data_IF_290076224246
#
_entry.id   IF_290076224246
#
_cell.length_a   1.000
_cell.length_b   1.000
_cell.length_c   1.000
_cell.angle_alpha   90.00
_cell.angle_beta   90.00
_cell.angle_gamma   90.00
#
_symmetry.space_group_name_H-M   'P 1'
#
loop_
_entity.id
_entity.type
_entity.pdbx_description
1 polymer ?
#
# COMPACT_ATOMS: atom_id res chain seq x y z
N UNK A 1 26.92 -49.89 37.61
CA UNK A 1 25.66 -51.02 37.34
C UNK A 1 24.05 -50.56 37.14
N UNK A 2 23.54 -50.12 35.74
CA UNK A 2 22.26 -50.25 36.05
C UNK A 2 21.45 -48.29 36.23
N UNK A 3 21.44 -47.46 34.84
CA UNK A 3 20.72 -47.75 33.61
C UNK A 3 19.15 -47.48 34.07
N UNK A 4 18.64 -46.77 33.87
CA UNK A 4 16.77 -46.43 34.05
C UNK A 4 16.00 -45.99 35.26
N UNK A 5 16.04 -44.25 35.21
CA UNK A 5 14.80 -44.19 34.76
C UNK A 5 14.63 -42.76 34.35
N UNK A 6 14.84 -42.58 32.69
CA UNK A 6 13.87 -41.64 32.06
C UNK A 6 12.66 -41.92 32.01
N UNK A 7 11.86 -41.46 32.46
CA UNK A 7 10.31 -40.84 31.79
C UNK A 7 9.85 -39.76 32.66
N UNK A 8 9.15 -38.81 32.16
CA UNK A 8 7.93 -38.19 32.37
C UNK A 8 8.18 -37.14 33.52
N UNK A 9 8.61 -35.93 33.07
CA UNK A 9 7.85 -34.51 33.44
C UNK A 9 8.06 -33.68 32.00
N UNK A 10 8.14 -34.17 30.83
CA UNK A 10 7.10 -33.19 29.55
C UNK A 10 5.70 -32.99 30.19
N UNK A 11 5.23 -31.85 30.75
CA UNK A 11 4.52 -31.00 30.44
C UNK A 11 4.60 -29.50 30.74
N UNK A 12 5.52 -28.86 29.72
CA UNK A 12 4.63 -28.55 28.95
C UNK A 12 3.23 -27.57 29.55
N UNK A 13 3.56 -26.34 29.67
CA UNK A 13 2.50 -25.75 30.64
C UNK A 13 3.16 -24.60 31.11
N UNK A 14 4.05 -23.83 30.45
CA UNK A 14 4.57 -22.18 30.76
C UNK A 14 3.27 -21.85 30.41
N UNK A 15 3.08 -21.39 31.52
CA UNK A 15 1.64 -20.59 32.19
C UNK A 15 2.09 -19.29 30.77
N UNK A 16 0.69 -19.58 30.03
CA UNK A 16 0.72 -18.05 29.12
C UNK A 16 0.02 -16.75 30.21
N UNK A 17 1.68 -16.25 30.92
CA UNK A 17 0.89 -15.09 31.58
C UNK A 17 0.09 -13.84 30.97
N UNK A 18 -0.55 -13.72 32.26
CA UNK A 18 -1.99 -13.03 32.42
C UNK A 18 -1.73 -12.10 31.28
N UNK A 19 -2.82 -11.93 30.13
CA UNK A 19 -3.36 -10.81 29.54
C UNK A 19 -3.86 -9.37 29.89
N UNK A 20 -3.15 -9.16 31.05
CA UNK A 20 -3.31 -7.45 31.75
C UNK A 20 -2.09 -6.69 31.15
N UNK A 21 -2.37 -5.80 30.22
CA UNK A 21 -2.06 -4.67 29.64
C UNK A 21 -1.27 -5.05 28.58
N UNK A 22 -2.55 -5.16 27.63
CA UNK A 22 -2.68 -5.14 25.94
C UNK A 22 -2.57 -2.81 25.98
N UNK A 23 -1.84 -2.49 26.75
CA UNK A 23 -1.21 -0.85 26.20
C UNK A 23 -0.84 -0.37 25.04
N UNK A 24 -0.48 -1.24 24.54
CA UNK A 24 -0.51 -0.89 23.06
C UNK A 24 -0.69 -0.25 21.56
N UNK A 25 -2.60 -0.10 22.14
CA UNK A 25 -3.20 0.26 20.86
C UNK A 25 -3.34 2.00 21.69
N UNK A 26 -2.94 2.85 20.88
CA UNK A 26 -2.91 4.35 20.89
C UNK A 26 -4.71 4.50 21.33
N UNK A 27 -4.99 4.85 22.54
CA UNK A 27 -6.97 5.07 22.89
C UNK A 27 -7.41 6.13 22.11
N UNK A 28 -8.55 5.64 21.61
CA UNK A 28 -9.18 6.76 20.25
C UNK A 28 -8.84 6.20 18.68
N UNK A 29 -8.09 5.41 18.25
CA UNK A 29 -8.38 5.28 16.85
C UNK A 29 -9.41 3.91 16.53
N UNK A 30 -9.31 3.43 17.41
CA UNK A 30 -9.90 2.53 17.56
C UNK A 30 -11.13 2.89 16.26
N UNK A 31 -11.90 3.97 16.62
CA UNK A 31 -13.26 4.34 15.95
C UNK A 31 -13.04 4.20 14.24
N UNK A 32 -11.66 4.98 14.14
CA UNK A 32 -11.57 4.88 12.65
C UNK A 32 -10.49 3.53 11.83
N UNK A 33 -10.68 2.71 12.55
CA UNK A 33 -10.18 0.93 12.27
C UNK A 33 -11.38 0.42 12.72
N UNK A 34 -12.57 0.35 13.04
CA UNK A 34 -12.95 -0.02 13.19
C UNK A 34 -14.14 -0.96 12.12
N UNK A 35 -13.77 -0.14 10.94
CA UNK A 35 -14.68 -0.58 9.62
C UNK A 35 -13.48 -0.46 9.37
N UNK A 36 -13.65 -1.91 8.40
CA UNK A 36 -12.75 -2.83 7.07
C UNK A 36 -12.57 -2.04 5.49
N UNK A 37 -11.38 -1.31 5.21
CA UNK A 37 -11.45 -0.34 4.07
C UNK A 37 -12.42 -0.99 2.70
N UNK A 38 -13.00 -0.22 2.51
CA UNK A 38 -13.26 -0.54 0.75
C UNK A 38 -12.71 0.13 -0.17
N UNK A 39 -12.47 -0.82 -1.06
CA UNK A 39 -11.70 -0.74 -2.31
C UNK A 39 -12.67 0.07 -3.46
N UNK A 40 -12.91 -0.33 -3.51
CA UNK A 40 -14.39 0.16 -4.69
C UNK A 40 -14.63 1.67 -4.41
N UNK A 41 -15.03 1.97 -2.96
CA UNK A 41 -15.47 3.08 -2.09
C UNK A 41 -14.24 4.17 -2.66
N UNK A 42 -12.94 3.85 -2.50
CA UNK A 42 -11.81 4.50 -2.68
C UNK A 42 -11.44 4.59 -3.89
N UNK A 43 -11.76 3.42 -4.98
CA UNK A 43 -11.24 4.14 -6.01
C UNK A 43 -12.93 4.99 -7.06
N UNK A 44 -14.02 5.14 -6.46
CA UNK A 44 -14.78 5.89 -6.41
C UNK A 44 -14.23 7.63 -6.22
N UNK A 45 -14.64 7.57 -4.57
CA UNK A 45 -14.19 9.06 -4.16
C UNK A 45 -12.71 9.23 -4.39
N UNK A 46 -11.79 8.45 -4.84
CA UNK A 46 -10.59 9.27 -5.16
C UNK A 46 -10.45 10.00 -6.27
N UNK A 47 -9.73 11.42 -5.74
CA UNK A 47 -9.59 12.27 -7.24
C UNK A 47 -8.49 12.97 -6.72
N UNK A 48 -7.84 13.41 -8.13
CA UNK A 48 -5.85 13.63 -8.01
C UNK A 48 -5.24 12.88 -8.49
N UNK A 49 -3.79 12.84 -7.99
CA UNK A 49 -2.37 12.05 -8.00
C UNK A 49 -2.85 11.40 -6.45
N UNK A 50 -2.25 10.28 -6.52
CA UNK A 50 -1.30 9.66 -4.90
C UNK A 50 0.13 9.53 -5.48
N UNK A 51 0.83 9.57 -4.30
CA UNK A 51 2.06 9.46 -4.68
C UNK A 51 2.57 8.28 -3.48
N UNK A 52 3.29 7.23 -3.95
CA UNK A 52 4.37 6.02 -3.18
C UNK A 52 5.17 6.95 -2.51
N UNK A 53 5.27 7.02 -1.16
CA UNK A 53 5.96 8.12 -0.28
C UNK A 53 7.02 7.00 0.00
N UNK A 54 6.79 5.55 0.57
CA UNK A 54 8.12 4.53 1.28
C UNK A 54 6.76 3.37 1.33
N UNK A 55 7.63 2.13 0.77
CA UNK A 55 7.23 0.89 1.06
C UNK A 55 7.85 -0.07 2.12
N UNK A 56 8.21 -0.82 2.32
CA UNK A 56 8.85 -2.13 3.32
C UNK A 56 9.53 -2.64 2.59
N UNK A 57 9.35 -3.26 1.68
CA UNK A 57 10.48 -4.36 1.46
C UNK A 57 11.82 -3.74 0.39
N UNK A 58 12.99 -4.97 0.81
CA UNK A 58 14.05 -4.48 0.26
C UNK A 58 14.42 -4.63 -0.85
N UNK A 59 13.84 -3.88 -1.84
CA UNK A 59 13.96 -3.89 -3.65
C UNK A 59 14.90 -2.78 -3.62
N UNK A 60 15.52 -2.59 -5.00
CA UNK A 60 15.49 -1.21 -5.46
C UNK A 60 15.10 -0.70 -6.04
N UNK A 61 13.49 -0.32 -5.54
CA UNK A 61 12.37 0.01 -6.26
C UNK A 61 12.39 1.76 -6.57
N UNK A 62 13.68 2.54 -6.01
CA UNK A 62 13.92 4.01 -6.23
C UNK A 62 14.03 4.44 -7.47
N UNK A 63 15.31 3.38 -7.38
CA UNK A 63 16.14 3.22 -9.04
C UNK A 63 15.29 3.11 -10.64
N UNK A 64 14.44 2.07 -10.03
CA UNK A 64 13.86 1.75 -11.26
C UNK A 64 12.24 2.75 -11.54
N UNK A 65 11.89 3.28 -10.17
CA UNK A 65 10.56 4.21 -10.61
C UNK A 65 10.75 5.18 -9.40
N UNK A 66 11.60 5.93 -9.21
CA UNK A 66 11.68 7.13 -8.60
C UNK A 66 10.23 7.67 -9.15
N UNK A 67 9.54 8.75 -7.74
CA UNK A 67 8.72 9.28 -7.81
C UNK A 67 7.18 8.91 -8.11
N UNK A 68 7.08 7.25 -8.51
CA UNK A 68 5.82 6.75 -8.54
C UNK A 68 4.37 7.53 -7.89
N UNK A 69 3.64 7.67 -9.00
CA UNK A 69 2.68 8.19 -8.52
C UNK A 69 1.20 7.56 -9.76
N UNK A 70 0.25 7.71 -9.02
CA UNK A 70 -1.01 7.30 -9.49
C UNK A 70 -2.40 8.44 -9.81
N UNK A 71 -2.79 7.95 -11.28
CA UNK A 71 -4.08 8.75 -11.20
C UNK A 71 -4.92 8.41 -11.85
N UNK A 72 -6.64 8.35 -11.75
CA UNK A 72 -7.48 7.88 -12.15
C UNK A 72 -7.65 8.93 -13.33
N UNK A 73 -7.77 7.44 -14.28
CA UNK A 73 -7.76 7.66 -15.46
C UNK A 73 -9.84 7.92 -16.36
N UNK A 74 -10.25 6.78 -15.80
CA UNK A 74 -11.23 6.43 -16.74
C UNK A 74 -11.82 5.29 -15.54
N UNK A 75 -13.35 5.92 -15.29
CA UNK A 75 -14.15 5.03 -14.04
C UNK A 75 -15.30 4.62 -15.40
N UNK A 76 -14.81 3.35 -15.06
CA UNK A 76 -16.41 2.34 -16.13
C UNK A 76 -17.18 1.80 -15.01
N UNK A 77 -18.05 2.65 -14.99
CA UNK A 77 -19.57 2.43 -14.24
C UNK A 77 -20.35 1.29 -14.82
N UNK A 78 -19.88 0.94 -15.86
CA UNK A 78 -20.89 -0.13 -16.45
C UNK A 78 -19.94 -1.96 -16.02
N UNK A 79 -18.96 -1.75 -16.35
CA UNK A 79 -18.03 -2.75 -15.71
C UNK A 79 -17.94 -2.67 -13.87
N UNK A 80 -18.35 -4.12 -13.42
CA UNK A 80 -19.01 -4.20 -12.29
C UNK A 80 -18.24 -4.04 -11.20
N UNK A 81 -16.90 -3.18 -11.48
CA UNK A 81 -15.65 -2.82 -10.36
C UNK A 81 -14.51 -3.00 -11.24
N UNK A 82 -14.32 -1.95 -12.18
CA UNK A 82 -13.15 -1.90 -13.01
C UNK A 82 -12.84 -0.48 -12.88
N UNK A 83 -11.44 0.34 -12.77
CA UNK A 83 -11.08 1.11 -13.08
C UNK A 83 -9.56 1.35 -13.77
N UNK A 84 -9.83 2.28 -14.69
CA UNK A 84 -8.45 2.47 -15.70
C UNK A 84 -7.62 3.65 -14.76
N UNK A 85 -6.73 2.87 -14.36
CA UNK A 85 -5.59 4.23 -13.41
C UNK A 85 -4.40 4.01 -14.79
N UNK A 86 -3.62 5.39 -14.71
CA UNK A 86 -2.36 6.08 -15.41
C UNK A 86 -1.74 5.79 -14.01
N UNK A 87 0.13 5.03 -14.23
CA UNK A 87 1.21 5.23 -13.46
C UNK A 87 2.20 6.20 -14.33
N UNK A 88 2.52 6.99 -13.14
CA UNK A 88 3.67 7.69 -14.03
C UNK A 88 4.91 7.70 -12.79
N UNK A 89 6.43 7.62 -13.66
CA UNK A 89 7.30 7.46 -12.87
C UNK A 89 8.20 8.63 -13.97
N UNK A 90 9.17 9.24 -12.68
CA UNK A 90 9.31 10.43 -13.04
C UNK A 90 11.27 9.94 -12.58
N UNK A 91 11.67 9.25 -13.46
CA UNK A 91 13.16 9.47 -13.40
C UNK A 91 14.21 10.37 -13.85
N UNK A 92 13.88 11.37 -14.35
CA UNK A 92 14.56 12.40 -14.43
C UNK A 92 13.36 13.43 -14.67
N UNK A 93 14.05 15.09 -14.69
CA UNK A 93 13.57 16.09 -14.16
C UNK A 93 12.43 15.78 -16.07
N UNK A 94 12.92 15.63 -16.97
CA UNK A 94 12.36 15.97 -18.37
C UNK A 94 11.44 14.75 -18.96
N UNK A 95 11.74 13.91 -18.25
CA UNK A 95 11.19 12.62 -18.60
C UNK A 95 9.96 12.03 -17.98
N UNK A 96 8.55 12.11 -18.44
CA UNK A 96 7.42 11.19 -17.25
C UNK A 96 7.60 9.88 -18.07
N UNK A 97 7.40 9.08 -17.75
CA UNK A 97 7.13 7.79 -18.02
C UNK A 97 5.22 7.36 -17.66
N UNK A 98 4.73 7.08 -18.23
CA UNK A 98 3.41 6.71 -18.35
C UNK A 98 2.84 5.64 -18.62
N UNK A 99 2.42 4.52 -18.08
CA UNK A 99 1.38 3.24 -17.98
C UNK A 99 0.48 3.57 -18.22
N UNK A 100 -0.58 2.54 -18.51
CA UNK A 100 -2.30 2.57 -17.93
C UNK A 100 -2.59 0.91 -17.92
N UNK A 101 -3.30 0.87 -16.54
CA UNK A 101 -3.18 -0.13 -16.07
C UNK A 101 -4.80 -0.25 -15.54
N UNK A 102 -5.18 -1.54 -15.91
CA UNK A 102 -7.00 -2.17 -15.79
C UNK A 102 -6.29 -2.35 -13.94
N UNK A 103 -7.37 -1.97 -13.17
CA UNK A 103 -7.13 -2.45 -11.81
C UNK A 103 -8.75 -2.74 -11.16
N UNK A 104 -8.92 -3.67 -11.15
CA UNK A 104 -10.14 -4.57 -10.41
C UNK A 104 -10.13 -4.28 -8.86
N UNK A 105 -11.48 -5.01 -8.52
CA UNK A 105 -11.59 -4.68 -6.71
C UNK A 105 -12.15 -6.30 -6.74
N UNK A 106 -11.90 -7.13 -5.48
CA UNK A 106 -12.66 -8.45 -5.01
C UNK A 106 -12.25 -8.35 -3.62
N UNK A 107 -13.16 -9.08 -2.82
CA UNK A 107 -13.32 -9.43 -1.56
C UNK A 107 -11.73 -10.40 -1.20
N UNK A 108 -11.11 -10.22 -0.22
CA UNK A 108 -10.66 -11.35 0.15
C UNK A 108 -10.77 -12.54 0.80
N UNK A 109 -12.18 -12.51 1.85
CA UNK A 109 -13.26 -13.22 1.68
C UNK A 109 -14.21 -13.11 2.67
N UNK A 110 -15.61 -14.03 2.96
CA UNK A 110 -16.53 -13.40 2.75
C UNK A 110 -16.54 -13.19 4.81
N UNK A 111 -15.39 -12.41 5.04
CA UNK A 111 -15.60 -11.54 6.31
C UNK A 111 -16.18 -10.37 6.17
N UNK A 112 -15.33 -9.49 4.72
CA UNK A 112 -15.38 -8.34 4.72
C UNK A 112 -16.95 -8.60 3.83
N UNK A 113 -17.37 -7.28 4.32
CA UNK A 113 -19.03 -6.91 3.34
C UNK A 113 -18.76 -6.01 2.36
N UNK A 114 -17.41 -5.70 2.03
CA UNK A 114 -17.39 -5.08 0.55
C UNK A 114 -15.55 -5.49 -0.04
N UNK A 115 -15.64 -5.38 -1.10
CA UNK A 115 -14.24 -5.61 -1.18
C UNK A 115 -13.42 -4.54 -0.62
N UNK A 116 -12.05 -5.52 -0.64
CA UNK A 116 -10.62 -4.95 0.11
C UNK A 116 -9.37 -4.94 -0.50
N UNK A 117 -9.92 -5.54 -1.61
CA UNK A 117 -8.40 -6.20 -2.50
C UNK A 117 -8.80 -5.60 -4.12
N UNK A 118 -7.22 -5.19 -4.19
CA UNK A 118 -7.09 -4.70 -5.71
C UNK A 118 -6.32 -5.90 -6.41
N UNK A 119 -6.85 -5.85 -7.81
CA UNK A 119 -5.92 -6.69 -8.75
C UNK A 119 -5.38 -5.87 -9.92
N UNK A 120 -4.12 -5.98 -9.97
CA UNK A 120 -3.21 -5.49 -10.98
C UNK A 120 -2.88 -6.36 -11.60
N UNK A 121 -2.37 -5.66 -13.16
CA UNK A 121 -1.85 -6.96 -14.06
C UNK A 121 -0.61 -6.63 -13.74
N UNK A 122 0.41 -7.33 -13.88
CA UNK A 122 2.22 -7.12 -14.13
C UNK A 122 2.53 -7.74 -15.47
N UNK A 123 3.51 -7.57 -15.64
CA UNK A 123 4.03 -8.28 -16.97
C UNK A 123 5.23 -8.50 -16.16
N UNK A 124 5.45 -10.14 -15.56
CA UNK A 124 6.32 -10.53 -15.03
C UNK A 124 6.77 -12.19 -15.75
N UNK A 125 8.30 -12.29 -16.18
CA UNK A 125 8.35 -13.64 -16.76
C UNK A 125 7.47 -14.00 -18.11
N UNK A 126 7.21 -12.80 -18.90
CA UNK A 126 7.15 -12.87 -20.16
C UNK A 126 5.27 -12.97 -20.59
N UNK A 127 5.04 -12.76 -19.34
CA UNK A 127 3.47 -13.07 -19.37
C UNK A 127 2.93 -11.97 -18.14
N UNK A 128 1.49 -11.99 -18.43
CA UNK A 128 0.67 -10.80 -17.76
C UNK A 128 0.00 -11.72 -16.56
N UNK A 129 0.47 -11.38 -15.19
CA UNK A 129 -0.08 -12.13 -14.14
C UNK A 129 -1.06 -11.23 -13.71
N UNK A 130 -1.97 -11.39 -13.17
CA UNK A 130 -2.95 -10.37 -11.57
C UNK A 130 -2.40 -10.99 -10.30
N UNK A 131 -1.93 -9.67 -9.71
CA UNK A 131 -1.29 -9.56 -8.75
C UNK A 131 -2.51 -9.07 -7.88
N UNK A 132 -2.35 -9.67 -6.53
CA UNK A 132 -3.38 -8.84 -5.40
C UNK A 132 -2.51 -8.03 -4.38
N UNK A 133 -2.99 -7.07 -4.65
CA UNK A 133 -2.69 -5.64 -3.32
C UNK A 133 -4.20 -5.61 -2.21
N UNK A 134 -3.78 -5.99 -1.15
CA UNK A 134 -4.87 -5.57 -0.06
C UNK A 134 -4.87 -4.22 0.36
N UNK A 135 -5.78 -3.35 0.62
CA UNK A 135 -5.97 -2.04 1.27
C UNK A 135 -6.24 -2.39 2.58
N UNK A 136 -5.33 -2.31 3.19
CA UNK A 136 -5.50 -2.30 5.02
C UNK A 136 -5.74 -0.83 6.04
N UNK A 137 -5.25 0.41 5.23
CA UNK A 137 -6.16 1.45 5.62
C UNK A 137 -6.81 2.50 4.88
N UNK A 138 -7.46 2.93 5.07
CA UNK A 138 -7.85 4.56 3.83
C UNK A 138 -8.82 5.44 4.88
N UNK A 139 -8.46 7.08 4.84
CA UNK A 139 -9.59 7.87 4.68
C UNK A 139 -9.81 8.47 3.76
N UNK A 140 -9.98 8.14 2.28
CA UNK A 140 -10.72 8.11 1.29
C UNK A 140 -10.22 9.14 0.31
N UNK A 141 -9.40 9.92 1.12
CA UNK A 141 -8.70 11.67 0.74
C UNK A 141 -7.78 11.76 0.86
N UNK A 142 -6.77 11.55 1.67
CA UNK A 142 -5.46 12.25 1.79
C UNK A 142 -4.60 10.33 1.88
N UNK A 143 -5.05 9.77 1.85
CA UNK A 143 -3.97 8.25 2.30
C UNK A 143 -4.77 7.21 2.11
N UNK A 144 -3.88 6.01 2.00
CA UNK A 144 -3.96 4.83 1.70
C UNK A 144 -2.38 3.57 2.07
N UNK A 145 -2.98 3.44 2.57
CA UNK A 145 -1.70 1.96 3.47
C UNK A 145 -2.43 0.63 2.32
N UNK A 146 -1.18 0.40 1.81
CA UNK A 146 -1.95 -0.81 0.95
C UNK A 146 -1.04 -2.03 1.27
N UNK A 147 -0.84 -3.51 0.98
CA UNK A 147 -0.19 -4.48 1.26
C UNK A 147 -0.12 -5.08 -0.16
N UNK A 148 1.25 -5.12 -0.65
CA UNK A 148 1.49 -6.30 -1.89
C UNK A 148 2.51 -7.50 -1.46
N UNK A 149 2.64 -8.20 -2.23
CA UNK A 149 3.95 -9.27 -2.22
C UNK A 149 4.78 -8.86 -2.91
N UNK A 150 4.94 -7.83 -3.72
CA UNK A 150 6.44 -7.09 -4.28
C UNK A 150 6.79 -5.83 -3.27
N UNK A 151 5.93 -5.09 -2.51
CA UNK A 151 6.58 -3.72 -2.10
C UNK A 151 6.03 -4.02 -0.15
N UNK A 152 5.85 -5.01 0.24
CA UNK A 152 4.74 -5.25 1.51
C UNK A 152 4.07 -3.81 1.44
N UNK A 153 4.24 -3.21 2.57
CA UNK A 153 3.06 -2.48 3.27
C UNK A 153 4.23 -1.00 2.41
N UNK A 154 2.65 -0.49 2.31
CA UNK A 154 3.15 0.72 1.10
C UNK A 154 2.33 1.82 1.70
N UNK A 155 3.14 3.00 1.80
CA UNK A 155 2.36 4.40 1.92
C UNK A 155 2.04 5.33 0.75
N UNK A 156 0.65 5.40 0.61
CA UNK A 156 0.12 6.60 -0.57
C UNK A 156 -0.31 7.87 0.21
N UNK A 157 -0.19 8.68 -0.66
CA UNK A 157 -0.61 10.01 -0.22
C UNK A 157 -0.49 10.84 -1.12
N UNK A 158 -1.94 11.81 -1.16
CA UNK A 158 -2.46 12.65 -1.93
C UNK A 158 -1.33 13.78 -2.16
N UNK A 159 -1.43 13.89 -3.73
CA UNK A 159 -0.66 15.12 -4.22
C UNK A 159 -0.89 16.69 -3.24
N UNK A 160 -2.14 17.16 -3.74
CA UNK A 160 -2.24 17.98 -2.67
C UNK A 160 -2.36 17.87 -1.00
N UNK A 161 -2.02 16.80 -0.22
CA UNK A 161 -1.99 16.65 1.33
C UNK A 161 -0.41 17.27 1.36
N UNK A 162 0.67 16.65 0.56
CA UNK A 162 1.94 16.43 0.32
C UNK A 162 2.41 18.08 -0.13
N UNK A 163 1.74 18.50 -0.94
CA UNK A 163 2.03 20.20 -1.76
C UNK A 163 1.74 20.80 0.05
N UNK A 164 0.85 20.69 0.62
CA UNK A 164 0.55 21.81 1.51
C UNK A 164 0.51 21.58 3.43
N UNK A 165 0.80 19.97 3.37
CA UNK A 165 0.26 19.76 4.91
C UNK A 165 2.23 19.20 4.91
N UNK A 166 3.06 19.13 3.60
CA UNK A 166 4.49 18.09 3.91
C UNK A 166 4.86 17.50 4.56
N UNK A 167 3.47 16.73 4.95
CA UNK A 167 4.10 15.25 6.42
C UNK A 167 2.96 14.30 5.80
N UNK A 168 2.57 13.30 6.49
CA UNK A 168 2.08 11.92 6.29
C UNK A 168 0.90 11.92 7.25
N UNK A 169 0.22 11.67 7.14
CA UNK A 169 -1.01 11.91 8.06
C UNK A 169 -1.20 10.79 8.97
N UNK A 170 -1.12 11.29 10.13
CA UNK A 170 -0.80 10.84 11.46
C UNK A 170 -1.49 9.05 11.17
N UNK A 171 -2.49 8.89 10.96
CA UNK A 171 -3.30 7.84 11.31
C UNK A 171 -2.38 6.68 10.31
N UNK A 172 -2.11 6.98 9.29
CA UNK A 172 -1.70 6.58 7.77
C UNK A 172 -0.61 5.82 8.56
N UNK A 173 0.56 6.97 8.89
CA UNK A 173 1.66 6.43 9.71
C UNK A 173 1.22 5.48 10.88
N UNK A 174 0.58 6.07 11.46
CA UNK A 174 0.32 4.94 12.80
C UNK A 174 0.10 3.40 12.23
N UNK A 175 -0.47 2.93 11.49
CA UNK A 175 -1.18 2.24 10.71
C UNK A 175 -0.15 1.04 9.89
N UNK A 176 0.94 1.91 8.80
CA UNK A 176 1.64 1.60 8.46
C UNK A 176 2.29 1.08 9.49
N UNK A 177 3.13 1.94 10.29
CA UNK A 177 4.01 1.20 11.45
C UNK A 177 3.76 -0.14 12.03
N UNK A 178 2.49 0.02 12.56
CA UNK A 178 1.38 -1.54 13.63
C UNK A 178 1.20 -2.72 12.02
N UNK A 179 1.49 -2.48 10.90
CA UNK A 179 1.61 -3.49 9.72
C UNK A 179 3.24 -4.06 9.19
N UNK A 180 3.80 -3.23 9.81
CA UNK A 180 5.36 -3.94 9.86
C UNK A 180 6.81 -3.22 10.57
N UNK A 181 7.55 -4.00 11.21
CA UNK A 181 8.84 -3.75 11.44
C UNK A 181 9.70 -3.30 10.70
N UNK A 182 9.91 -3.84 9.11
CA UNK A 182 10.68 -3.25 8.65
C UNK A 182 11.12 -1.61 8.78
N UNK A 183 11.95 -1.52 8.12
CA UNK A 183 12.56 -0.20 7.67
C UNK A 183 11.98 0.92 6.63
N UNK A 184 11.50 1.65 6.51
CA UNK A 184 10.62 2.63 5.27
C UNK A 184 11.74 3.37 4.39
N UNK A 185 11.28 2.42 3.40
CA UNK A 185 12.46 2.72 1.85
C UNK A 185 11.43 4.20 1.42
N UNK A 186 12.29 5.23 1.60
CA UNK A 186 11.62 6.37 0.92
C UNK A 186 11.52 6.71 -0.59
N UNK A 187 10.75 6.61 -1.43
CA UNK A 187 10.38 6.59 -2.53
C UNK A 187 10.26 8.11 -3.00
N UNK A 188 9.64 8.88 -2.63
CA UNK A 188 9.04 10.37 -2.69
C UNK A 188 9.96 11.44 -1.83
N UNK A 189 10.43 11.82 -2.64
CA UNK A 189 11.42 13.14 -2.41
C UNK A 189 10.27 14.39 -2.49
N UNK A 190 10.14 15.38 -1.35
CA UNK A 190 9.27 16.10 -1.59
C UNK A 190 10.25 17.47 -2.08
N UNK A 191 11.40 17.61 -2.28
CA UNK A 191 12.43 18.45 -3.16
C UNK A 191 12.67 18.25 -4.82
N UNK A 192 12.16 17.03 -4.62
CA UNK A 192 12.86 16.50 -6.07
C UNK A 192 11.39 16.20 -7.38
N UNK A 193 10.85 15.24 -6.53
CA UNK A 193 9.47 14.93 -7.12
C UNK A 193 8.67 16.24 -7.59
N UNK A 194 8.44 17.02 -7.05
CA UNK A 194 7.41 17.96 -7.32
C UNK A 194 7.71 18.70 -9.00
N UNK A 195 9.12 19.28 -8.79
CA UNK A 195 9.85 19.34 -10.02
C UNK A 195 9.79 18.44 -10.91
N UNK A 196 9.53 17.76 -11.10
CA UNK A 196 9.42 16.48 -12.24
C UNK A 196 8.11 16.77 -13.04
N UNK A 197 7.50 17.29 -12.52
CA UNK A 197 5.87 17.16 -12.81
C UNK A 197 5.67 18.81 -13.49
N UNK A 198 6.71 19.41 -14.00
CA UNK A 198 6.92 20.72 -14.76
C UNK A 198 7.77 21.39 -15.72
N UNK A 199 8.77 19.91 -16.22
CA UNK A 199 9.41 19.73 -17.50
C UNK A 199 8.87 19.58 -18.83
N UNK A 200 9.38 20.74 -19.68
CA UNK A 200 9.15 19.88 -21.07
C UNK A 200 9.10 18.48 -21.15
N UNK A 201 7.67 17.71 -21.67
CA UNK A 201 7.26 16.63 -21.85
C UNK A 201 7.68 15.53 -22.99
N UNK A 202 8.56 14.37 -22.63
CA UNK A 202 8.37 13.39 -23.56
C UNK A 202 8.17 12.08 -23.06
N UNK A 203 6.86 11.99 -23.24
CA UNK A 203 6.18 10.63 -22.66
C UNK A 203 6.43 9.58 -23.68
N UNK A 204 6.79 8.71 -22.79
CA UNK A 204 7.67 6.87 -22.77
C UNK A 204 6.41 6.36 -22.08
N UNK A 205 6.05 5.39 -22.85
CA UNK A 205 5.58 4.06 -22.48
C UNK A 205 6.05 3.21 -21.22
N UNK A 206 5.76 3.44 -19.97
CA UNK A 206 5.92 2.53 -18.86
C UNK A 206 5.22 1.30 -18.62
N UNK A 207 6.00 0.33 -19.11
CA UNK A 207 6.10 -1.18 -18.90
C UNK A 207 6.54 -0.96 -17.38
N UNK A 208 5.21 -2.42 -16.29
CA UNK A 208 5.27 -2.73 -15.30
C UNK A 208 4.79 -4.00 -15.16
#
# INVERSE_FOLDING_TARGET
MFLFLCAVFVSFGCSFGKTEDQKCFPKGVEHRLLHPPDAWKLMRLFNGTFYLVYHSEDLDFKTTFPCLNVRKSRLDESSRESVTMSMNVAPNATVILTGTKEVKTKKKDAAYKNPNMFLVQYYECEEYAWREIQLLYTDYITCAVLKSKLLGIQMWVSKTHLENAREIPWICALVYDLATDKPRRVLYDWKECPQTAKGNNEINELVV
#
